data_IF_719349085951
#
_entry.id   IF_719349085951
#
_cell.length_a   1.000
_cell.length_b   1.000
_cell.length_c   1.000
_cell.angle_alpha   90.00
_cell.angle_beta   90.00
_cell.angle_gamma   90.00
#
_symmetry.space_group_name_H-M   'P 1'
#
loop_
_entity.id
_entity.type
_entity.pdbx_description
1 polymer ?
#
# COMPACT_ATOMS: atom_id res chain seq x y z
N UNK A 1 -18.55 41.56 -36.24
CA UNK A 1 -18.62 40.32 -36.80
C UNK A 1 -16.82 39.29 -36.20
N UNK A 2 -16.97 38.56 -35.02
CA UNK A 2 -16.40 37.16 -35.12
C UNK A 2 -16.48 37.48 -33.50
N UNK A 3 -17.52 36.17 -33.50
CA UNK A 3 -17.58 34.77 -32.31
C UNK A 3 -16.59 34.02 -32.68
N UNK A 4 -15.77 34.03 -31.55
CA UNK A 4 -14.91 32.77 -31.34
C UNK A 4 -15.65 32.03 -30.06
N UNK A 5 -15.95 30.72 -30.88
CA UNK A 5 -16.49 29.74 -30.27
C UNK A 5 -14.88 28.60 -30.00
N UNK A 6 -15.26 27.54 -28.93
CA UNK A 6 -14.35 26.03 -28.86
C UNK A 6 -13.05 26.42 -28.31
N UNK A 7 -13.31 25.17 -27.17
CA UNK A 7 -13.23 24.08 -27.16
C UNK A 7 -13.22 23.59 -25.87
N UNK A 8 -14.35 22.78 -25.34
CA UNK A 8 -14.09 21.73 -23.64
C UNK A 8 -12.93 20.88 -24.41
N UNK A 9 -12.16 20.97 -23.62
CA UNK A 9 -10.68 20.41 -23.19
C UNK A 9 -11.55 19.39 -21.58
N UNK A 10 -11.82 18.16 -22.14
CA UNK A 10 -12.65 17.13 -21.87
C UNK A 10 -11.13 16.38 -21.28
N UNK A 11 -10.06 16.13 -20.25
CA UNK A 11 -9.32 15.47 -19.99
C UNK A 11 -9.01 15.13 -18.62
N UNK A 12 -10.38 15.24 -17.53
CA UNK A 12 -10.04 14.79 -16.25
C UNK A 12 -9.54 13.60 -16.24
N UNK A 13 -9.90 12.82 -17.07
CA UNK A 13 -9.95 10.84 -17.29
C UNK A 13 -8.80 10.21 -17.56
N UNK A 14 -7.39 11.19 -17.83
CA UNK A 14 -5.77 10.46 -18.16
C UNK A 14 -5.26 10.29 -16.73
N UNK A 15 -5.30 11.52 -15.81
CA UNK A 15 -4.54 11.58 -14.94
C UNK A 15 -4.64 10.08 -13.88
N UNK A 16 -6.04 9.48 -13.69
CA UNK A 16 -5.92 8.36 -12.54
C UNK A 16 -5.49 7.52 -13.26
N UNK A 17 -5.35 6.80 -14.67
CA UNK A 17 -4.87 5.88 -14.82
C UNK A 17 -3.65 5.84 -14.88
N UNK A 18 -2.75 6.52 -15.05
CA UNK A 18 -1.42 6.82 -15.52
C UNK A 18 -0.71 6.64 -13.16
N UNK A 19 -1.57 7.25 -12.51
CA UNK A 19 -1.47 7.13 -11.32
C UNK A 19 -1.14 5.61 -10.83
N UNK A 20 -2.44 4.76 -11.19
CA UNK A 20 -2.82 3.51 -10.51
C UNK A 20 -1.56 2.63 -11.12
N UNK A 21 -0.90 2.79 -12.35
CA UNK A 21 0.40 2.13 -13.06
C UNK A 21 0.93 2.15 -12.61
N UNK A 22 1.55 2.54 -11.65
CA UNK A 22 2.71 3.15 -10.39
C UNK A 22 2.70 2.27 -9.53
N UNK A 23 1.53 2.16 -8.74
CA UNK A 23 1.33 0.83 -7.79
C UNK A 23 1.24 -0.30 -8.43
N UNK A 24 1.03 -0.42 -9.65
CA UNK A 24 1.27 -2.16 -9.63
C UNK A 24 2.33 -2.68 -9.85
N UNK A 25 3.88 -1.96 -9.57
CA UNK A 25 5.12 -2.22 -9.51
C UNK A 25 5.18 -2.51 -8.14
N UNK A 26 4.67 -2.22 -7.45
CA UNK A 26 5.19 -2.19 -5.89
C UNK A 26 3.92 -3.03 -4.83
N UNK A 27 3.10 -3.55 -5.65
CA UNK A 27 1.88 -4.45 -5.12
C UNK A 27 2.18 -6.25 -5.47
N UNK A 28 2.11 -6.78 -4.46
CA UNK A 28 2.42 -8.19 -4.79
C UNK A 28 1.17 -9.13 -5.37
N UNK A 29 1.35 -10.08 -6.35
CA UNK A 29 0.35 -10.38 -7.63
C UNK A 29 -0.94 -11.10 -6.38
N UNK A 30 -1.26 -10.94 -5.21
CA UNK A 30 -2.40 -11.39 -4.85
C UNK A 30 -3.61 -10.06 -4.55
N UNK A 31 -2.79 -8.82 -5.27
CA UNK A 31 -3.85 -7.61 -5.23
C UNK A 31 -4.36 -7.52 -6.76
N UNK A 32 -3.90 -8.28 -7.44
CA UNK A 32 -4.80 -7.92 -8.54
C UNK A 32 -6.13 -8.16 -9.20
N UNK A 33 -6.75 -9.00 -8.27
CA UNK A 33 -8.68 -9.50 -8.30
C UNK A 33 -9.45 -8.36 -8.05
N UNK A 34 -9.03 -7.28 -7.22
CA UNK A 34 -9.47 -5.93 -6.54
C UNK A 34 -9.95 -5.36 -7.44
N UNK A 35 -10.02 -5.26 -8.69
CA UNK A 35 -10.14 -4.00 -9.71
C UNK A 35 -11.40 -4.51 -10.71
N UNK A 36 -11.87 -5.46 -10.16
CA UNK A 36 -12.88 -6.13 -11.23
C UNK A 36 -13.67 -6.89 -10.78
N UNK A 37 -14.91 -6.22 -9.94
CA UNK A 37 -15.83 -6.85 -9.51
C UNK A 37 -17.11 -6.09 -8.63
N UNK A 38 -18.29 -6.01 -9.20
CA UNK A 38 -19.30 -5.39 -8.26
C UNK A 38 -19.73 -6.31 -7.37
N UNK A 39 -19.10 -6.05 -6.37
CA UNK A 39 -20.04 -7.19 -4.82
C UNK A 39 -20.00 -6.04 -3.52
N UNK A 40 -21.16 -5.79 -2.97
CA UNK A 40 -21.46 -5.08 -1.87
C UNK A 40 -21.26 -5.81 -0.16
N UNK A 41 -20.13 -6.37 -0.65
CA UNK A 41 -19.72 -7.22 0.86
C UNK A 41 -18.65 -7.01 1.58
N UNK A 42 -17.80 -6.06 1.47
CA UNK A 42 -17.06 -5.34 2.00
C UNK A 42 -17.53 -4.44 3.73
N UNK A 43 -18.17 -4.83 4.01
CA UNK A 43 -18.82 -4.49 5.29
C UNK A 43 -18.15 -5.46 6.09
N UNK A 44 -17.03 -5.58 6.48
CA UNK A 44 -16.35 -6.21 7.85
C UNK A 44 -15.32 -7.12 7.83
N UNK A 45 -14.95 -7.77 6.57
CA UNK A 45 -13.29 -8.69 6.69
C UNK A 45 -12.40 -7.54 7.35
N UNK A 46 -12.28 -7.84 8.68
CA UNK A 46 -10.83 -7.00 9.27
C UNK A 46 -9.49 -7.78 8.59
N UNK A 47 -9.27 -6.29 8.09
CA UNK A 47 -7.98 -6.63 7.62
C UNK A 47 -7.13 -7.42 8.46
N UNK A 48 -6.08 -8.04 7.47
CA UNK A 48 -4.90 -8.70 7.99
C UNK A 48 -3.99 -7.67 8.90
N UNK A 49 -3.32 -8.02 9.88
CA UNK A 49 -2.31 -7.07 10.90
C UNK A 49 -1.55 -6.70 9.63
N UNK A 50 -1.14 -7.48 8.89
CA UNK A 50 0.25 -7.12 7.77
C UNK A 50 -0.29 -6.17 7.04
N UNK A 51 -1.86 -6.02 6.50
CA UNK A 51 -2.28 -5.13 5.35
C UNK A 51 -2.81 -4.09 6.41
N UNK A 52 -2.92 -4.06 7.22
CA UNK A 52 -3.39 -2.73 8.06
C UNK A 52 -2.59 -1.85 8.28
N UNK A 53 -1.26 -2.54 8.61
CA UNK A 53 0.12 -1.91 9.16
C UNK A 53 0.25 -1.07 8.01
N UNK A 54 0.82 -1.75 6.82
CA UNK A 54 0.64 -1.87 5.40
C UNK A 54 0.35 -0.22 5.06
N UNK A 55 -1.43 -0.44 4.76
CA UNK A 55 -1.94 1.03 4.25
C UNK A 55 -1.27 1.98 5.59
N UNK A 56 -1.98 1.74 6.60
CA UNK A 56 -1.45 3.09 8.07
C UNK A 56 -0.32 3.82 7.44
N UNK A 57 0.63 3.09 7.06
CA UNK A 57 2.46 3.37 6.98
C UNK A 57 2.13 3.74 5.61
N UNK A 58 1.58 3.77 4.61
CA UNK A 58 1.36 4.50 2.86
C UNK A 58 0.55 5.68 3.37
N UNK A 59 -0.57 5.94 4.16
CA UNK A 59 -1.30 7.19 4.86
C UNK A 59 -0.26 7.79 5.25
N UNK A 60 1.04 7.47 6.00
CA UNK A 60 1.70 8.78 6.52
C UNK A 60 2.74 8.69 5.63
N UNK A 61 2.99 7.99 4.99
CA UNK A 61 4.03 8.47 3.55
C UNK A 61 3.82 9.22 2.86
N UNK A 62 2.55 9.37 2.72
CA UNK A 62 1.70 10.52 1.80
C UNK A 62 1.71 11.93 2.60
N UNK A 63 1.10 11.66 3.94
CA UNK A 63 1.48 12.86 4.57
C UNK A 63 2.88 13.89 4.75
N UNK A 64 3.49 12.71 4.93
CA UNK A 64 5.07 12.96 4.85
C UNK A 64 5.77 13.77 3.77
N UNK A 65 5.68 12.98 2.54
CA UNK A 65 5.50 13.29 1.28
C UNK A 65 5.10 14.94 1.05
N UNK A 66 4.36 15.51 1.20
CA UNK A 66 3.31 16.71 0.67
C UNK A 66 4.45 17.60 2.26
N UNK A 67 4.54 17.48 3.21
CA UNK A 67 5.26 18.19 4.23
C UNK A 67 6.87 18.23 3.67
N UNK A 68 7.78 17.21 3.51
CA UNK A 68 9.03 17.31 2.26
C UNK A 68 9.27 18.22 1.51
N UNK A 69 7.83 18.40 0.26
CA UNK A 69 8.08 18.97 -0.72
C UNK A 69 7.53 20.18 -0.65
N UNK A 70 7.32 20.74 0.71
CA UNK A 70 7.22 22.30 1.51
C UNK A 70 8.57 22.75 2.32
N UNK A 71 9.46 21.79 2.74
CA UNK A 71 10.88 22.34 3.28
C UNK A 71 10.43 22.92 4.18
N UNK A 72 9.55 22.10 5.30
CA UNK A 72 9.13 23.08 6.81
C UNK A 72 10.44 22.93 7.43
N UNK A 73 10.09 25.03 7.95
CA UNK A 73 11.44 25.34 8.72
C UNK A 73 11.63 24.80 9.75
N UNK A 74 13.01 24.68 10.37
CA UNK A 74 13.34 23.59 11.70
C UNK A 74 12.20 24.45 12.67
N UNK A 75 11.67 23.94 13.59
CA UNK A 75 10.90 24.37 14.58
C UNK A 75 9.46 24.91 14.74
N UNK A 76 9.10 24.74 13.45
CA UNK A 76 7.76 24.66 13.33
C UNK A 76 7.14 23.89 13.18
N UNK A 77 5.58 23.84 13.31
CA UNK A 77 4.67 22.72 14.14
C UNK A 77 4.45 21.77 12.80
N UNK A 78 5.05 22.31 11.30
CA UNK A 78 4.94 20.94 9.75
C UNK A 78 6.17 20.43 9.82
N UNK A 79 7.43 20.96 10.67
CA UNK A 79 8.61 20.44 10.84
C UNK A 79 8.11 19.53 12.09
N UNK A 80 8.02 19.89 13.43
CA UNK A 80 7.62 18.50 14.43
C UNK A 80 6.66 17.80 13.98
N UNK A 81 5.46 17.82 13.37
CA UNK A 81 4.86 16.95 12.15
C UNK A 81 5.45 15.99 11.31
N UNK A 82 6.40 16.49 10.55
CA UNK A 82 6.75 15.99 10.05
C UNK A 82 7.74 14.77 10.89
N UNK A 83 8.62 15.27 11.37
CA UNK A 83 9.59 14.07 12.44
C UNK A 83 8.97 13.02 13.43
N UNK A 84 7.57 13.74 13.65
CA UNK A 84 6.40 12.27 14.46
C UNK A 84 6.01 11.59 13.53
N UNK A 85 5.60 11.78 12.31
CA UNK A 85 5.53 10.76 10.87
C UNK A 85 6.32 10.34 11.12
N UNK A 86 7.79 10.63 10.18
CA UNK A 86 8.68 9.80 9.91
C UNK A 86 9.36 8.93 11.62
N UNK A 87 9.12 9.07 12.35
CA UNK A 87 9.13 8.20 13.55
C UNK A 87 7.96 7.17 13.45
N UNK A 88 6.81 7.58 13.56
CA UNK A 88 5.21 6.69 13.17
C UNK A 88 5.68 5.58 12.15
N UNK A 89 6.21 6.28 11.05
CA UNK A 89 6.76 5.26 10.21
C UNK A 89 7.57 4.11 10.28
N UNK A 90 8.44 4.45 11.00
CA UNK A 90 9.81 3.81 11.38
C UNK A 90 9.01 2.24 12.39
N UNK A 91 8.31 2.89 13.42
CA UNK A 91 7.66 1.57 14.10
C UNK A 91 6.65 0.77 13.08
N UNK A 92 6.05 1.31 12.42
CA UNK A 92 4.94 0.49 11.06
C UNK A 92 6.13 -0.27 10.62
N UNK A 93 7.28 0.20 9.94
CA UNK A 93 8.35 -0.78 9.08
C UNK A 93 8.31 -2.10 9.93
N UNK A 94 9.06 -1.37 11.09
CA UNK A 94 9.19 -2.73 12.03
C UNK A 94 8.39 -3.73 12.38
N UNK A 95 7.26 -3.41 12.71
CA UNK A 95 6.14 -4.12 12.89
C UNK A 95 5.59 -5.07 11.17
N UNK A 96 5.90 -4.31 9.99
CA UNK A 96 5.70 -5.06 8.60
C UNK A 96 6.50 -6.34 8.82
N UNK A 97 7.86 -5.69 9.15
CA UNK A 97 8.88 -6.85 8.55
C UNK A 97 8.70 -7.97 9.99
N UNK A 98 8.60 -7.89 11.17
CA UNK A 98 8.17 -8.94 12.44
C UNK A 98 7.46 -9.56 11.74
N UNK A 99 5.82 -8.86 10.98
CA UNK A 99 4.95 -9.91 10.30
C UNK A 99 4.73 -10.54 9.52
N UNK A 100 5.86 -10.34 8.42
CA UNK A 100 6.27 -10.57 7.26
C UNK A 100 7.37 -12.08 7.41
N UNK A 101 8.20 -12.11 8.51
CA UNK A 101 9.24 -13.34 8.87
C UNK A 101 8.04 -14.26 9.68
N UNK A 102 6.93 -13.56 10.43
CA UNK A 102 6.62 -14.37 10.88
C UNK A 102 5.57 -15.68 10.23
N UNK A 103 5.15 -15.00 8.64
CA UNK A 103 4.60 -15.67 7.58
C UNK A 103 5.35 -16.55 6.72
N UNK A 104 6.45 -16.03 6.56
CA UNK A 104 7.42 -16.91 5.66
C UNK A 104 8.16 -17.83 6.32
N UNK A 105 7.97 -17.52 8.00
CA UNK A 105 8.18 -18.92 8.71
C UNK A 105 7.15 -19.87 8.70
N UNK A 106 6.00 -19.49 8.82
CA UNK A 106 4.74 -20.31 8.63
C UNK A 106 4.69 -21.02 7.28
N UNK A 107 4.94 -20.15 6.14
CA UNK A 107 5.03 -20.93 4.91
C UNK A 107 6.06 -22.00 4.45
N UNK A 108 7.40 -21.39 5.23
CA UNK A 108 8.38 -22.81 5.05
C UNK A 108 7.75 -23.63 5.96
N UNK A 109 7.56 -23.73 7.39
CA UNK A 109 7.10 -25.23 7.96
C UNK A 109 6.19 -25.97 7.28
N UNK A 110 5.06 -25.36 6.78
CA UNK A 110 4.32 -26.11 5.85
C UNK A 110 4.77 -27.03 4.69
N UNK A 111 5.58 -26.02 3.84
CA UNK A 111 6.01 -26.44 2.93
C UNK A 111 6.82 -27.57 3.14
N UNK A 112 7.65 -27.78 4.45
CA UNK A 112 8.34 -28.97 4.92
C UNK A 112 7.74 -29.90 5.49
N UNK A 113 6.28 -30.09 6.22
CA UNK A 113 5.92 -31.02 6.44
C UNK A 113 4.97 -31.76 5.48
N UNK A 114 4.72 -30.70 4.09
CA UNK A 114 3.94 -31.44 3.25
C UNK A 114 5.00 -32.00 2.19
N UNK A 115 6.65 -31.44 2.17
CA UNK A 115 7.62 -32.42 1.32
C UNK A 115 7.87 -33.97 2.10
N UNK A 116 8.09 -33.34 4.06
CA UNK A 116 7.76 -35.14 4.75
C UNK A 116 6.72 -35.83 4.25
N UNK A 117 5.68 -35.64 4.49
CA UNK A 117 4.44 -36.47 4.27
C UNK A 117 4.35 -36.73 2.90
N UNK A 118 4.73 -36.32 1.65
CA UNK A 118 5.02 -36.75 0.48
C UNK A 118 6.13 -38.00 0.32
N UNK A 119 7.39 -37.83 1.09
CA UNK A 119 7.99 -38.88 1.14
C UNK A 119 7.89 -40.12 2.39
N UNK A 120 7.13 -39.97 2.84
CA UNK A 120 6.48 -41.23 3.84
C UNK A 120 5.21 -41.58 2.94
N UNK A 121 4.72 -41.46 2.16
CA UNK A 121 3.10 -41.82 1.29
C UNK A 121 4.16 -42.56 0.18
N UNK A 122 5.59 -42.30 -0.16
CA UNK A 122 6.04 -42.94 -1.17
C UNK A 122 6.79 -44.46 -0.84
N UNK A 123 6.61 -45.12 0.21
CA UNK A 123 7.08 -46.36 0.77
C UNK A 123 5.56 -47.17 0.59
#
# INVERSE_FOLDING_TARGET
MKKIANNQDRDGVASGKAQAHHWAILMPSNMANAVGGHSSHLRGEALSPLVRNRARNLMLAERYGLLLANYPTPGTEEWREMILINGLMGLHADRIARLELRLARSVSMQARRICEGLKSGAC
#
